data_IF_087796554240
#
_entry.id   IF_087796554240
#
_cell.length_a   1.000
_cell.length_b   1.000
_cell.length_c   1.000
_cell.angle_alpha   90.00
_cell.angle_beta   90.00
_cell.angle_gamma   90.00
#
_symmetry.space_group_name_H-M   'P 1'
#
loop_
_entity.id
_entity.type
_entity.pdbx_description
1 polymer ?
#
# COMPACT_ATOMS: atom_id res chain seq x y z
N UNK A 1 6.02 -12.83 16.09
CA UNK A 1 5.72 -11.01 15.71
C UNK A 1 4.06 -11.35 14.69
N UNK A 2 3.14 -10.17 14.39
CA UNK A 2 1.80 -9.98 13.80
C UNK A 2 2.40 -9.20 12.81
N UNK A 3 1.99 -9.29 11.62
CA UNK A 3 2.67 -8.48 10.00
C UNK A 3 0.98 -7.90 10.29
N UNK A 4 0.83 -6.73 9.16
CA UNK A 4 -0.40 -6.28 8.81
C UNK A 4 0.00 -5.86 7.48
N UNK A 5 -0.69 -6.78 6.44
CA UNK A 5 -0.86 -6.50 4.75
C UNK A 5 -1.74 -5.24 4.48
N UNK A 6 -1.47 -4.54 3.90
CA UNK A 6 -2.27 -3.79 3.15
C UNK A 6 -2.64 -3.64 1.77
N UNK A 7 -3.44 -3.65 1.23
CA UNK A 7 -3.56 -4.32 -0.53
C UNK A 7 -4.52 -3.13 -0.69
N UNK A 8 -4.43 -3.16 -1.95
CA UNK A 8 -4.94 -1.98 -3.10
C UNK A 8 -5.20 -2.48 -4.44
N UNK A 9 -6.13 -2.26 -5.18
CA UNK A 9 -6.75 -3.01 -6.39
C UNK A 9 -6.37 -2.03 -7.79
N UNK A 10 -5.70 -2.18 -8.64
CA UNK A 10 -5.99 -1.12 -10.00
C UNK A 10 -6.52 -1.95 -10.94
N UNK A 11 -7.65 -1.64 -11.58
CA UNK A 11 -7.75 -2.32 -12.67
C UNK A 11 -7.49 -1.59 -14.18
N UNK A 12 -6.92 -0.33 -13.77
CA UNK A 12 -6.40 0.16 -15.36
C UNK A 12 -5.05 -0.75 -16.02
N UNK A 13 -6.23 -0.84 -16.70
CA UNK A 13 -5.19 -2.03 -17.75
C UNK A 13 -5.19 -3.71 -17.34
N UNK A 14 -4.10 -4.42 -17.41
CA UNK A 14 -4.32 -5.49 -16.43
C UNK A 14 -4.67 -5.07 -14.97
N UNK A 15 -5.07 -6.06 -14.28
CA UNK A 15 -5.56 -6.72 -13.26
C UNK A 15 -4.22 -6.33 -11.81
N UNK A 16 -4.38 -5.26 -11.11
CA UNK A 16 -3.35 -5.19 -10.58
C UNK A 16 -4.11 -5.31 -8.92
N UNK A 17 -3.02 -6.09 -8.08
CA UNK A 17 -2.99 -6.01 -6.61
C UNK A 17 -1.50 -5.76 -6.20
N UNK A 18 -1.50 -4.37 -5.43
CA UNK A 18 -0.52 -4.00 -4.63
C UNK A 18 -0.22 -4.31 -3.16
N UNK A 19 0.31 -5.21 -2.58
CA UNK A 19 0.42 -5.38 -1.18
C UNK A 19 2.03 -4.92 -0.44
N UNK A 20 1.78 -4.65 0.57
CA UNK A 20 2.75 -4.34 1.41
C UNK A 20 2.73 -4.79 2.58
N UNK A 21 3.62 -4.81 3.46
CA UNK A 21 3.37 -5.49 4.95
C UNK A 21 3.72 -4.53 6.14
N UNK A 22 3.78 -4.43 6.85
CA UNK A 22 4.36 -3.57 8.02
C UNK A 22 4.41 -4.56 9.59
N UNK A 23 4.99 -4.53 10.38
CA UNK A 23 5.41 -5.06 11.36
C UNK A 23 4.25 -4.80 12.68
N UNK A 24 3.93 -5.61 13.01
CA UNK A 24 2.76 -5.18 14.19
C UNK A 24 2.98 -4.24 15.09
N UNK A 25 4.56 -4.10 15.43
CA UNK A 25 5.06 -2.81 16.81
C UNK A 25 4.83 -1.90 16.15
N UNK A 26 4.63 -1.56 14.49
CA UNK A 26 5.16 -0.78 13.68
C UNK A 26 3.96 0.01 13.17
N UNK A 27 2.86 -0.76 13.06
CA UNK A 27 1.39 -0.09 12.51
C UNK A 27 1.15 1.15 13.24
N UNK A 28 1.20 1.38 14.83
CA UNK A 28 0.83 2.86 15.31
C UNK A 28 1.47 3.60 14.76
N UNK A 29 3.03 3.47 14.66
CA UNK A 29 3.74 5.00 13.71
C UNK A 29 3.47 5.01 12.60
N UNK A 30 2.81 3.46 11.60
CA UNK A 30 3.20 4.13 10.49
C UNK A 30 1.60 4.99 10.03
N UNK A 31 0.61 4.59 11.06
CA UNK A 31 -0.65 5.19 10.85
C UNK A 31 -0.75 6.77 11.06
N UNK A 32 -0.05 6.94 12.41
CA UNK A 32 0.29 8.32 13.02
C UNK A 32 0.87 9.32 11.74
N UNK A 33 2.22 8.92 10.88
CA UNK A 33 2.74 9.43 9.65
C UNK A 33 1.93 9.84 8.53
N UNK A 34 1.01 8.85 8.48
CA UNK A 34 -0.36 8.82 7.30
C UNK A 34 -1.42 9.69 7.54
N UNK A 35 -1.28 10.22 9.26
CA UNK A 35 -2.45 11.30 9.54
C UNK A 35 -1.66 12.39 9.61
N UNK A 36 -0.88 12.94 9.88
CA UNK A 36 -0.08 13.96 9.79
C UNK A 36 0.30 14.66 7.97
N UNK A 37 0.06 13.85 7.26
CA UNK A 37 -0.44 14.68 5.84
C UNK A 37 -1.78 14.86 5.75
N UNK A 38 -2.77 14.81 6.82
CA UNK A 38 -4.05 15.44 6.75
C UNK A 38 -3.95 16.80 6.54
N UNK A 39 -4.76 17.47 5.35
CA UNK A 39 -4.57 19.11 5.61
C UNK A 39 -6.50 19.45 6.08
N UNK A 40 -6.36 20.71 6.96
CA UNK A 40 -7.27 20.70 7.44
C UNK A 40 -8.05 20.26 7.87
N UNK A 41 -9.60 19.85 7.58
CA UNK A 41 -10.68 18.78 7.54
C UNK A 41 -10.67 17.69 6.96
N UNK A 42 -9.49 17.08 6.87
CA UNK A 42 -9.85 16.07 5.42
C UNK A 42 -9.88 14.99 6.63
N UNK A 43 -10.31 13.51 6.49
CA UNK A 43 -10.57 12.55 6.82
C UNK A 43 -9.65 11.31 6.38
N UNK A 44 -9.47 11.39 5.30
CA UNK A 44 -8.49 10.63 4.53
C UNK A 44 -7.69 11.40 3.14
N UNK A 45 -6.88 10.93 2.73
CA UNK A 45 -5.97 11.18 1.56
C UNK A 45 -6.76 10.56 0.39
N UNK A 46 -6.96 11.79 -0.53
CA UNK A 46 -7.56 11.47 -1.97
C UNK A 46 -6.71 11.27 -2.89
N UNK A 47 -5.52 10.80 -2.66
CA UNK A 47 -4.26 11.07 -3.52
C UNK A 47 -4.62 11.17 -5.11
N UNK A 48 -5.70 10.64 -5.48
CA UNK A 48 -5.99 10.75 -7.11
C UNK A 48 -6.35 12.00 -7.72
N UNK A 49 -7.13 12.41 -6.41
CA UNK A 49 -7.67 14.23 -6.33
C UNK A 49 -6.51 15.22 -6.73
N UNK A 50 -5.27 14.56 -5.69
CA UNK A 50 -4.21 15.80 -5.55
C UNK A 50 -3.59 16.08 -6.70
N UNK A 51 -3.65 17.55 -6.79
CA UNK A 51 -3.27 18.09 -8.37
C UNK A 51 -1.96 18.80 -8.19
N UNK A 52 -1.26 19.05 -6.95
CA UNK A 52 0.12 19.59 -6.38
C UNK A 52 1.25 18.64 -6.26
N UNK A 53 1.75 18.64 -7.68
CA UNK A 53 2.84 17.84 -7.34
C UNK A 53 3.72 17.71 -6.47
N UNK A 54 4.16 18.87 -5.79
CA UNK A 54 4.67 18.52 -4.37
C UNK A 54 4.26 17.52 -2.89
N UNK A 55 3.20 18.22 -2.93
CA UNK A 55 2.40 17.31 -1.88
C UNK A 55 2.03 16.00 -2.54
N UNK A 56 2.37 15.38 -3.65
CA UNK A 56 2.12 14.42 -3.82
C UNK A 56 3.40 13.64 -4.24
N UNK A 57 4.61 14.36 -4.09
CA UNK A 57 6.18 13.60 -3.65
C UNK A 57 6.11 13.68 -1.88
N UNK A 58 5.56 14.57 -1.27
CA UNK A 58 5.53 14.21 0.20
C UNK A 58 4.83 13.34 0.77
N UNK A 59 3.68 12.69 -0.12
CA UNK A 59 2.59 11.88 -0.23
C UNK A 59 3.43 10.17 -0.29
N UNK A 60 4.24 10.28 -1.13
CA UNK A 60 5.12 8.96 -1.55
C UNK A 60 5.91 8.85 -1.03
N UNK A 61 6.69 9.90 -0.22
CA UNK A 61 8.01 10.10 0.23
C UNK A 61 7.91 9.25 1.53
N UNK A 62 6.47 9.86 2.67
CA UNK A 62 6.30 9.09 3.83
C UNK A 62 5.62 7.78 3.70
N UNK A 63 5.19 7.66 2.40
CA UNK A 63 4.14 6.59 1.94
C UNK A 63 5.97 4.94 2.27
N UNK A 64 6.76 5.31 1.68
CA UNK A 64 8.25 4.97 1.17
C UNK A 64 9.03 4.46 2.67
N UNK A 65 8.55 5.89 3.20
CA UNK A 65 9.34 5.89 4.83
C UNK A 65 8.87 4.59 5.58
N UNK A 66 7.49 4.71 5.47
CA UNK A 66 6.18 3.77 6.42
C UNK A 66 6.31 2.09 5.53
N UNK A 67 6.63 1.76 4.68
CA UNK A 67 6.22 0.29 3.56
C UNK A 67 7.80 0.21 3.30
N UNK A 68 8.88 -0.55 3.49
CA UNK A 68 9.89 -1.35 3.32
C UNK A 68 9.70 -1.89 1.91
N UNK A 69 8.92 -2.69 1.79
CA UNK A 69 8.78 -3.51 0.29
C UNK A 69 7.11 -3.72 0.08
N UNK A 70 6.70 -3.60 -1.30
CA UNK A 70 5.55 -3.68 -2.47
C UNK A 70 5.62 -4.72 -3.12
N UNK A 71 4.57 -5.84 -2.73
CA UNK A 71 4.89 -6.96 -4.12
C UNK A 71 3.06 -6.86 -4.90
N UNK A 72 3.59 -6.73 -6.44
CA UNK A 72 2.93 -6.92 -7.11
C UNK A 72 2.31 -8.19 -7.76
N UNK A 73 0.91 -8.33 -7.54
CA UNK A 73 0.12 -9.50 -8.36
C UNK A 73 -0.63 -8.93 -9.73
N UNK A 74 -0.49 -9.19 -10.35
CA UNK A 74 -0.36 -8.66 -11.69
C UNK A 74 -1.39 -9.83 -12.92
N UNK A 75 -2.52 -9.70 -13.24
CA UNK A 75 -3.57 -10.59 -13.87
C UNK A 75 -3.62 -10.03 -15.35
N UNK A 76 -3.44 -10.87 -16.04
CA UNK A 76 -3.75 -10.09 -17.87
C UNK A 76 -4.83 -10.60 -17.86
N UNK A 77 -5.45 -11.64 -17.69
CA UNK A 77 -6.94 -11.94 -17.71
C UNK A 77 -8.25 -11.20 -17.19
N UNK A 78 -9.02 -10.93 -17.46
CA UNK A 78 -9.87 -10.46 -16.75
C UNK A 78 -11.04 -11.48 -15.92
N UNK A 79 -11.23 -12.87 -16.36
CA UNK A 79 -12.19 -13.86 -15.51
C UNK A 79 -11.15 -13.91 -14.67
N UNK A 80 -12.48 -13.96 -13.48
CA UNK A 80 -11.35 -14.34 -11.83
C UNK A 80 -10.19 -13.78 -11.53
N UNK A 81 -10.37 -12.72 -12.34
CA UNK A 81 -8.65 -11.64 -11.71
C UNK A 81 -8.43 -11.08 -10.51
N UNK A 82 -9.53 -11.17 -10.11
CA UNK A 82 -9.31 -11.23 -7.96
C UNK A 82 -8.95 -12.38 -7.07
N UNK A 83 -9.91 -12.87 -7.67
CA UNK A 83 -9.72 -14.21 -6.95
C UNK A 83 -7.96 -14.54 -7.36
N UNK A 84 -7.65 -14.79 -8.36
CA UNK A 84 -6.44 -15.04 -8.86
C UNK A 84 -5.31 -14.32 -8.17
N UNK A 85 -5.78 -13.16 -8.42
CA UNK A 85 -3.89 -11.94 -7.72
C UNK A 85 -4.08 -12.38 -5.82
N UNK A 86 -5.50 -12.33 -5.21
CA UNK A 86 -5.91 -12.92 -3.93
C UNK A 86 -5.10 -14.34 -3.51
N UNK A 87 -5.72 -15.36 -4.47
CA UNK A 87 -4.54 -17.18 -4.06
C UNK A 87 -3.52 -17.24 -3.86
N UNK A 88 -3.09 -16.35 -5.16
CA UNK A 88 -1.14 -15.62 -5.21
C UNK A 88 -1.08 -14.98 -4.03
N UNK A 89 -1.19 -13.84 -3.51
CA UNK A 89 -0.89 -13.36 -2.17
C UNK A 89 -0.86 -14.10 -1.37
N UNK A 90 -2.50 -14.69 -0.97
CA UNK A 90 -2.42 -15.17 0.52
C UNK A 90 -1.22 -15.99 1.06
N UNK A 91 -0.77 -17.08 0.43
CA UNK A 91 0.43 -18.17 0.55
C UNK A 91 1.80 -17.21 -0.04
N UNK A 92 1.74 -16.56 -0.22
CA UNK A 92 2.90 -15.59 -0.28
C UNK A 92 3.21 -15.01 0.85
N UNK A 93 4.16 -15.56 1.64
CA UNK A 93 5.14 -14.98 3.07
C UNK A 93 5.54 -13.76 2.67
N UNK A 94 4.50 -12.46 2.90
CA UNK A 94 4.98 -11.33 3.05
C UNK A 94 6.24 -11.26 4.42
N UNK A 95 7.36 -10.56 4.25
CA UNK A 95 8.45 -10.75 4.92
C UNK A 95 8.83 -8.91 5.33
N UNK A 96 8.93 -8.54 5.97
CA UNK A 96 9.16 -7.21 6.44
C UNK A 96 10.83 -7.30 6.29
N UNK A 97 11.57 -6.32 6.02
CA UNK A 97 13.03 -6.79 6.22
C UNK A 97 14.20 -5.69 7.16
N UNK A 98 14.24 -6.31 7.69
CA UNK A 98 14.76 -5.88 8.50
C UNK A 98 16.18 -5.02 8.39
N UNK A 99 16.23 -4.00 8.50
CA UNK A 99 16.90 -2.57 7.86
C UNK A 99 18.08 -2.94 8.96
N UNK A 100 19.34 -3.27 9.07
CA UNK A 100 20.45 -3.30 9.76
C UNK A 100 20.90 -1.76 9.97
#
# INVERSE_FOLDING_TARGET
>A
MALHAYADESKKGDYIVAATVIAGGEVTAARQALRELLVGKQQRIHFKAETRPTRKAQILETVLEVTEDCRLYICRSRHSARENCLHAMVPDRLTVIEAG
#
